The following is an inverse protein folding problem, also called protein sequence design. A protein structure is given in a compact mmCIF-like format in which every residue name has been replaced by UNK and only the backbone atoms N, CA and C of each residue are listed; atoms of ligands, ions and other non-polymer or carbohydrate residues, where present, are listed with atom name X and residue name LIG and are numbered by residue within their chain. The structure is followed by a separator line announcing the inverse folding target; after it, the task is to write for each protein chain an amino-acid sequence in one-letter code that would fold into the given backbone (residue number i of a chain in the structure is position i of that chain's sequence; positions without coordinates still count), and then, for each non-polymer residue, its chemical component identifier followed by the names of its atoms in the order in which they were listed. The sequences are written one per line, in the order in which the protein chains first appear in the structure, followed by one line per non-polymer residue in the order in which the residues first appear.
data_IF_348295071540
#
_entry.id   IF_348295071540
#
_cell.length_a   1.000
_cell.length_b   1.000
_cell.length_c   1.000
_cell.angle_alpha   90.00
_cell.angle_beta   90.00
_cell.angle_gamma   90.00
#
_symmetry.space_group_name_H-M   'P 1'
#
loop_
_entity.id
_entity.type
_entity.pdbx_description
1 polymer ?
#
# COMPACT_ATOMS: atom_id res chain seq x y z
N UNK A 1 9.48 -0.21 7.09
CA UNK A 1 9.63 -0.42 5.21
C UNK A 1 10.68 -1.45 5.03
N UNK A 2 12.21 -1.14 5.59
CA UNK A 2 13.18 -1.90 4.87
C UNK A 2 13.25 -3.51 5.09
N UNK A 3 12.87 -3.68 6.73
CA UNK A 3 12.37 -4.92 7.03
C UNK A 3 11.28 -5.76 6.42
N UNK A 4 10.37 -4.99 5.90
CA UNK A 4 8.92 -5.37 5.24
C UNK A 4 9.73 -6.05 3.89
N UNK A 5 10.15 -5.04 3.01
CA UNK A 5 10.64 -5.45 2.17
C UNK A 5 11.50 -6.70 1.89
N UNK A 6 12.89 -6.55 2.96
CA UNK A 6 13.44 -7.94 3.03
C UNK A 6 12.82 -9.23 3.51
N UNK A 7 11.74 -9.55 4.03
CA UNK A 7 10.55 -10.17 4.45
C UNK A 7 9.70 -10.77 3.36
N UNK A 8 9.73 -9.96 2.21
CA UNK A 8 8.77 -9.93 1.16
C UNK A 8 9.01 -10.32 0.03
N UNK A 9 10.58 -9.73 -0.03
CA UNK A 9 11.22 -9.76 -1.46
C UNK A 9 11.51 -11.00 -2.04
N UNK A 10 11.22 -12.16 -1.45
CA UNK A 10 11.33 -13.77 -2.04
C UNK A 10 10.20 -13.85 -2.15
N UNK A 11 8.89 -13.54 -1.97
CA UNK A 11 7.73 -13.88 -2.07
C UNK A 11 7.22 -14.18 -3.68
N UNK A 12 6.04 -15.12 -4.05
CA UNK A 12 6.06 -14.60 -5.36
C UNK A 12 5.15 -13.44 -5.59
N UNK A 13 4.49 -12.91 -4.95
CA UNK A 13 3.45 -11.73 -5.10
C UNK A 13 4.18 -10.69 -5.22
N UNK A 14 5.34 -10.74 -4.78
CA UNK A 14 6.31 -9.60 -4.55
C UNK A 14 7.12 -9.42 -5.90
N UNK A 15 7.77 -10.41 -6.46
CA UNK A 15 8.35 -10.64 -7.59
C UNK A 15 8.07 -10.81 -8.90
N UNK A 16 6.42 -10.86 -9.15
CA UNK A 16 5.11 -10.63 -9.80
C UNK A 16 5.52 -9.66 -10.66
N UNK A 17 6.00 -8.30 -9.70
CA UNK A 17 6.02 -7.60 -10.89
C UNK A 17 7.62 -7.02 -10.32
N UNK A 18 7.86 -5.46 -11.05
CA UNK A 18 9.16 -5.16 -11.06
C UNK A 18 9.14 -4.78 -9.42
N UNK A 19 10.65 -5.14 -8.81
CA UNK A 19 10.72 -5.05 -6.97
C UNK A 19 10.57 -3.25 -6.97
N UNK A 20 11.05 -1.87 -7.64
CA UNK A 20 10.29 -0.71 -7.63
C UNK A 20 9.12 -0.70 -7.29
N UNK A 21 7.79 -0.95 -8.05
CA UNK A 21 6.62 -1.10 -8.37
C UNK A 21 6.00 -1.57 -6.94
N UNK A 22 6.29 -2.88 -6.50
CA UNK A 22 6.32 -3.83 -5.77
C UNK A 22 6.60 -3.50 -3.90
N UNK A 23 7.61 -2.38 -3.93
CA UNK A 23 8.09 -1.49 -3.14
C UNK A 23 6.66 -0.35 -2.95
N UNK A 24 6.79 0.38 -3.94
CA UNK A 24 5.73 1.51 -3.98
C UNK A 24 4.46 0.87 -3.43
N UNK A 25 3.69 -0.51 -3.68
CA UNK A 25 2.43 -0.53 -3.17
C UNK A 25 2.43 -1.02 -1.64
N UNK A 26 3.59 -1.45 -1.71
CA UNK A 26 3.56 -1.84 0.29
C UNK A 26 4.46 -0.06 0.90
N UNK A 27 4.56 0.75 0.48
CA UNK A 27 4.55 2.20 0.60
C UNK A 27 2.76 2.74 0.69
N UNK A 28 1.69 2.28 -0.28
CA UNK A 28 0.76 2.79 -0.46
C UNK A 28 -0.10 2.19 0.97
N UNK A 29 0.61 0.72 1.16
CA UNK A 29 -0.63 0.43 2.32
C UNK A 29 -0.45 0.64 3.72
N UNK A 30 1.75 1.16 4.10
CA UNK A 30 2.31 1.20 5.10
C UNK A 30 1.31 2.90 5.47
N UNK A 31 1.55 3.63 4.17
CA UNK A 31 0.48 4.75 4.46
C UNK A 31 -1.06 4.99 4.40
N UNK A 32 -1.16 3.87 4.47
CA UNK A 32 -2.52 3.77 4.57
C UNK A 32 -3.12 3.35 6.04
N UNK A 33 -2.11 2.64 6.86
CA UNK A 33 -2.27 2.36 8.28
C UNK A 33 -1.58 3.42 8.43
N UNK A 34 -1.13 4.15 8.76
CA UNK A 34 -0.67 5.47 9.24
C UNK A 34 -2.09 6.06 9.28
N UNK A 35 -2.32 6.65 8.14
CA UNK A 35 -3.65 7.67 7.89
C UNK A 35 -4.97 6.68 8.58
N UNK A 36 -5.18 5.49 9.04
CA UNK A 36 -5.70 4.68 10.03
C UNK A 36 -5.67 5.12 11.70
N UNK A 37 -4.05 4.57 11.91
CA UNK A 37 -3.83 5.18 12.96
C UNK A 37 -4.08 6.56 13.83
N UNK A 38 -3.49 7.66 12.98
CA UNK A 38 -3.95 9.28 13.25
C UNK A 38 -5.73 9.33 12.97
N UNK A 39 -6.33 8.59 12.53
CA UNK A 39 -7.63 9.00 12.43
C UNK A 39 -8.09 8.55 14.16
N UNK A 40 -8.31 7.13 15.09
CA UNK A 40 -8.25 6.49 15.64
C UNK A 40 -7.61 7.34 16.90
N UNK A 41 -6.80 7.33 16.99
CA UNK A 41 -6.17 8.79 18.00
C UNK A 41 -6.88 9.66 17.89
N UNK A 42 -7.65 11.03 16.62
CA UNK A 42 -8.15 11.98 16.71
C UNK A 42 -9.37 11.60 17.10
N UNK A 43 -9.71 10.36 16.48
CA UNK A 43 -11.48 10.13 17.26
C UNK A 43 -11.76 9.92 18.92
N UNK A 44 -10.33 9.22 19.23
CA UNK A 44 -10.47 9.52 20.94
C UNK A 44 -10.16 11.56 21.29
N UNK A 45 -9.76 11.78 20.99
CA UNK A 45 -9.58 13.20 21.41
C UNK A 45 -10.97 14.03 20.90
N UNK A 46 -11.52 13.74 19.62
CA UNK A 46 -12.35 14.69 19.02
C UNK A 46 -13.95 13.64 18.40
N UNK A 47 -14.26 12.98 18.87
CA UNK A 47 -15.30 11.81 18.08
C UNK A 47 -16.48 12.82 17.73
N UNK A 48 -16.54 13.56 18.10
CA UNK A 48 -17.94 15.08 17.71
C UNK A 48 -17.50 15.33 15.87
N UNK A 49 -16.00 15.32 15.60
CA UNK A 49 -15.46 15.74 14.61
C UNK A 49 -15.66 14.09 13.15
N UNK A 50 -16.02 13.33 13.50
CA UNK A 50 -16.10 11.91 12.64
C UNK A 50 -17.67 11.69 12.98
N UNK A 51 -18.27 11.05 11.74
CA UNK A 51 -19.50 10.21 11.02
C UNK A 51 -19.24 9.00 12.07
N UNK A 52 -18.20 8.09 12.63
CA UNK A 52 -18.43 7.26 13.50
C UNK A 52 -16.82 6.88 13.42
N UNK A 53 -17.04 5.49 14.56
CA UNK A 53 -15.15 5.06 15.02
C UNK A 53 -14.61 4.68 13.27
N UNK A 54 -13.38 5.16 13.62
CA UNK A 54 -12.65 4.79 11.82
C UNK A 54 -11.75 3.33 11.68
N UNK A 55 -12.27 2.48 11.44
CA UNK A 55 -12.33 1.37 11.08
C UNK A 55 -10.93 0.65 10.44
N UNK A 56 -10.39 -0.92 11.21
CA UNK A 56 -9.07 -0.98 10.10
C UNK A 56 -8.99 -0.94 8.79
N UNK A 57 -8.05 -1.06 7.55
CA UNK A 57 -8.25 -1.02 6.51
C UNK A 57 -8.32 -2.90 5.95
N UNK A 58 -9.03 -2.89 4.91
CA UNK A 58 -9.28 -3.80 4.65
C UNK A 58 -8.83 -3.98 3.35
N UNK A 59 -8.74 -5.13 2.94
CA UNK A 59 -8.28 -5.55 1.68
C UNK A 59 -9.42 -4.90 0.67
N UNK A 60 -8.89 -4.53 -0.73
CA UNK A 60 -10.08 -4.24 -1.64
C UNK A 60 -11.05 -5.72 -2.50
N UNK A 61 -11.95 -5.16 -2.95
CA UNK A 61 -12.66 -6.20 -3.83
C UNK A 61 -11.89 -6.66 -4.80
N UNK A 62 -11.77 -7.96 -4.50
CA UNK A 62 -11.22 -9.13 -6.01
C UNK A 62 -11.67 -8.56 -7.54
N UNK A 63 -12.72 -7.98 -7.59
CA UNK A 63 -13.15 -7.61 -8.91
C UNK A 63 -12.67 -6.27 -9.52
N UNK A 64 -13.80 -5.40 -8.23
CA UNK A 64 -13.94 -4.20 -8.40
C UNK A 64 -13.30 -3.10 -7.92
N UNK A 65 -12.23 -3.46 -7.31
CA UNK A 65 -11.12 -2.75 -6.34
C UNK A 65 -9.90 -3.45 -6.68
N UNK A 66 -9.14 -2.82 -8.02
CA UNK A 66 -7.84 -2.61 -8.63
C UNK A 66 -7.42 -1.69 -7.67
N UNK A 67 -6.01 -2.32 -7.55
CA UNK A 67 -4.45 -1.48 -6.81
C UNK A 67 -4.50 -0.56 -8.40
N UNK A 68 -3.45 0.77 -7.96
CA UNK A 68 -3.07 2.12 -8.76
C UNK A 68 -1.57 0.80 -8.53
N UNK A 69 -0.95 0.71 -9.67
CA UNK A 69 0.21 0.64 -10.37
C UNK A 69 0.78 1.48 -10.57
N UNK A 70 1.94 2.23 -9.86
CA UNK A 70 3.07 3.34 -10.06
C UNK A 70 4.27 2.75 -10.91
N UNK A 71 4.23 2.91 -12.16
CA UNK A 71 5.64 2.92 -13.49
C UNK A 71 6.29 3.70 -13.49
N UNK A 72 7.56 4.40 -12.09
CA UNK A 72 8.48 5.24 -12.54
C UNK A 72 9.09 4.75 -13.99
N UNK A 73 10.04 6.00 -14.73
CA UNK A 73 10.82 5.43 -15.98
C UNK A 73 11.62 4.49 -16.16
N UNK A 74 12.02 4.75 -14.34
CA UNK A 74 13.67 3.68 -13.67
C UNK A 74 12.57 2.09 -13.78
N UNK A 75 11.61 2.00 -13.79
CA UNK A 75 11.05 0.06 -13.48
C UNK A 75 10.49 0.02 -14.63
N UNK A 76 10.79 0.49 -16.10
CA UNK A 76 10.72 -0.16 -17.49
C UNK A 76 12.02 -0.23 -17.53
N UNK A 77 12.65 -1.64 -17.90
CA UNK A 77 13.55 -1.69 -18.53
C UNK A 77 13.55 -1.70 -20.06
N UNK A 78 14.52 -0.97 -20.83
CA UNK A 78 14.43 -1.14 -22.33
C UNK A 78 14.50 -2.40 -22.90
N UNK A 79 15.56 -3.25 -22.19
CA UNK A 79 14.91 -4.88 -22.81
C UNK A 79 13.75 -5.13 -22.94
N UNK A 80 12.90 -4.86 -21.95
CA UNK A 80 11.71 -5.19 -22.08
C UNK A 80 10.55 -4.71 -22.86
N UNK A 81 11.03 -3.86 -23.56
CA UNK A 81 10.08 -3.06 -24.85
C UNK A 81 10.50 -3.60 -25.77
N UNK A 82 11.67 -4.31 -26.15
CA UNK A 82 11.45 -5.41 -27.20
C UNK A 82 10.64 -5.94 -27.54
#
# INVERSE_FOLDING_TARGET
MNELHHALKMSPDYQALPAKVSQLVLKQVEKTFKSYQKAKEQYKKSPDKFTGEPKLPRYKDKEKGRNVLTYNYQAISKKALK
#
